data_IF_696389073252
#
_entry.id   IF_696389073252
#
_cell.length_a   1.000
_cell.length_b   1.000
_cell.length_c   1.000
_cell.angle_alpha   90.00
_cell.angle_beta   90.00
_cell.angle_gamma   90.00
#
_symmetry.space_group_name_H-M   'P 1'
#
loop_
_entity.id
_entity.type
_entity.pdbx_description
1 polymer ?
#
# COMPACT_ATOMS: atom_id res chain seq x y z
N UNK A 1 -29.58 -33.94 4.92
CA UNK A 1 -29.32 -32.59 5.64
C UNK A 1 -28.28 -31.56 4.88
N UNK A 2 -28.68 -30.61 4.03
CA UNK A 2 -27.45 -30.13 3.65
C UNK A 2 -27.01 -29.13 4.61
N UNK A 3 -25.83 -29.17 5.06
CA UNK A 3 -25.09 -28.23 6.45
C UNK A 3 -25.12 -26.87 5.65
N UNK A 4 -26.09 -26.19 5.57
CA UNK A 4 -25.84 -25.03 5.73
C UNK A 4 -24.69 -24.17 6.43
N UNK A 5 -23.33 -23.90 5.64
CA UNK A 5 -22.13 -23.00 5.95
C UNK A 5 -22.62 -21.61 6.27
N UNK A 6 -22.24 -21.25 7.66
CA UNK A 6 -22.53 -19.81 7.86
C UNK A 6 -21.08 -18.84 8.04
N UNK A 7 -21.22 -18.27 7.43
CA UNK A 7 -20.22 -17.25 7.39
C UNK A 7 -20.24 -15.92 7.92
N UNK A 8 -19.40 -15.46 9.15
CA UNK A 8 -19.58 -14.27 9.68
C UNK A 8 -19.28 -12.69 8.71
N UNK A 9 -18.37 -12.75 7.64
CA UNK A 9 -17.79 -12.32 6.65
C UNK A 9 -18.13 -12.65 5.94
N UNK A 10 -18.35 -11.99 4.42
CA UNK A 10 -18.08 -12.27 2.66
C UNK A 10 -17.51 -11.06 2.10
N UNK A 11 -16.24 -11.70 1.58
CA UNK A 11 -15.88 -10.47 0.94
C UNK A 11 -15.63 -10.59 -0.15
N UNK A 12 -15.73 -9.56 -1.22
CA UNK A 12 -16.18 -9.60 -2.43
C UNK A 12 -14.18 -8.86 -3.39
N UNK A 13 -13.88 -10.03 -3.93
CA UNK A 13 -12.10 -10.03 -4.36
C UNK A 13 -11.47 -10.32 -3.74
N UNK A 14 -10.48 -11.39 -4.39
CA UNK A 14 -9.17 -11.73 -3.73
C UNK A 14 -7.89 -10.55 -3.86
N UNK A 15 -7.75 -9.14 -3.96
CA UNK A 15 -7.48 -8.14 -3.66
C UNK A 15 -6.38 -8.25 -2.80
N UNK A 16 -5.27 -7.25 -2.26
CA UNK A 16 -4.80 -6.86 -1.51
C UNK A 16 -5.38 -6.63 -0.51
N UNK A 17 -6.46 -5.50 -0.40
CA UNK A 17 -7.30 -5.06 0.26
C UNK A 17 -8.30 -6.36 1.10
N UNK A 18 -8.53 -6.94 -0.43
CA UNK A 18 -9.79 -8.15 -0.04
C UNK A 18 -8.97 -8.85 1.30
N UNK A 19 -7.63 -9.68 0.57
CA UNK A 19 -7.13 -10.55 1.69
C UNK A 19 -6.75 -10.04 2.99
N UNK A 20 -6.11 -9.00 2.80
CA UNK A 20 -5.68 -8.17 4.12
C UNK A 20 -7.28 -8.26 5.20
N UNK A 21 -8.19 -7.89 4.53
CA UNK A 21 -9.61 -7.90 5.61
C UNK A 21 -9.73 -9.28 5.85
N UNK A 22 -9.92 -10.42 5.27
CA UNK A 22 -10.31 -11.82 5.65
C UNK A 22 -8.95 -12.49 6.57
N UNK A 23 -7.96 -11.83 6.34
CA UNK A 23 -6.84 -12.29 7.56
C UNK A 23 -7.32 -11.32 8.64
N UNK A 24 -7.58 -9.97 8.64
CA UNK A 24 -7.75 -9.66 9.80
C UNK A 24 -8.97 -10.41 10.77
N UNK A 25 -10.19 -10.26 9.98
CA UNK A 25 -11.24 -10.45 10.67
C UNK A 25 -11.36 -11.96 10.90
N UNK A 26 -10.44 -13.20 10.16
CA UNK A 26 -10.22 -14.65 10.33
C UNK A 26 -8.79 -14.44 11.73
N UNK A 27 -8.09 -13.40 12.09
CA UNK A 27 -7.75 -13.41 13.27
C UNK A 27 -8.55 -13.27 14.64
N UNK A 28 -9.38 -12.56 14.23
CA UNK A 28 -10.50 -12.38 15.17
C UNK A 28 -11.54 -13.71 15.24
N UNK A 29 -11.44 -14.83 14.60
CA UNK A 29 -12.03 -16.05 15.25
C UNK A 29 -13.28 -15.90 14.56
N UNK A 30 -13.49 -15.17 13.55
CA UNK A 30 -14.73 -15.09 12.46
C UNK A 30 -14.27 -15.67 11.81
N UNK A 31 -15.56 -16.89 10.98
CA UNK A 31 -15.74 -17.48 9.69
C UNK A 31 -15.83 -16.46 8.02
N UNK A 32 -14.43 -16.62 7.30
CA UNK A 32 -14.19 -15.25 6.30
C UNK A 32 -14.81 -16.59 5.06
N UNK A 33 -15.69 -15.80 4.20
CA UNK A 33 -15.76 -16.57 2.48
C UNK A 33 -15.51 -15.35 1.33
N UNK A 34 -14.08 -15.75 1.17
CA UNK A 34 -13.39 -14.81 -0.20
C UNK A 34 -14.04 -14.94 -1.06
N UNK A 35 -14.94 -14.31 -1.84
CA UNK A 35 -15.41 -14.62 -3.82
C UNK A 35 -14.48 -13.40 -4.35
N UNK A 36 -13.59 -14.53 -5.50
CA UNK A 36 -13.03 -13.89 -6.49
C UNK A 36 -13.48 -14.33 -7.97
N UNK A 37 -13.79 -13.67 -8.95
CA UNK A 37 -14.21 -13.91 -10.00
C UNK A 37 -13.22 -14.41 -10.84
N UNK A 38 -11.89 -13.63 -10.84
CA UNK A 38 -10.63 -14.09 -11.61
C UNK A 38 -10.24 -15.82 -11.30
N UNK A 39 -9.57 -16.51 -11.76
CA UNK A 39 -9.08 -17.93 -11.89
C UNK A 39 -8.20 -18.01 -10.53
N UNK A 40 -7.30 -17.13 -10.02
CA UNK A 40 -6.05 -16.39 -9.19
C UNK A 40 -6.23 -15.14 -8.44
N UNK A 41 -6.21 -15.52 -7.35
CA UNK A 41 -5.99 -14.19 -6.33
C UNK A 41 -4.76 -13.12 -6.78
N UNK A 42 -5.13 -11.48 -6.45
CA UNK A 42 -4.22 -10.24 -7.55
C UNK A 42 -4.28 -10.10 -8.74
N UNK A 43 -4.79 -10.52 -9.40
CA UNK A 43 -4.89 -10.34 -11.13
C UNK A 43 -5.53 -8.85 -11.46
N UNK A 44 -5.30 -8.25 -10.88
CA UNK A 44 -5.88 -7.16 -11.36
C UNK A 44 -5.42 -5.84 -11.01
N UNK A 45 -6.02 -5.01 -10.42
CA UNK A 45 -5.01 -3.52 -9.35
C UNK A 45 -4.05 -4.24 -8.77
N UNK A 46 -3.96 -4.80 -7.97
CA UNK A 46 -3.20 -5.32 -7.31
C UNK A 46 -1.87 -5.77 -7.76
N UNK A 47 -1.72 -6.64 -9.29
CA UNK A 47 -0.98 -7.27 -9.87
C UNK A 47 -0.30 -6.04 -10.97
N UNK A 48 -0.99 -4.93 -11.59
CA UNK A 48 -0.63 -3.59 -12.16
C UNK A 48 -0.04 -2.59 -11.53
N UNK A 49 -0.09 -3.07 -10.25
CA UNK A 49 0.18 -1.36 -9.26
C UNK A 49 1.84 -1.76 -9.09
N UNK A 50 2.73 -0.97 -9.07
CA UNK A 50 3.91 -0.76 -9.12
C UNK A 50 4.56 -1.43 -7.50
N UNK A 51 3.49 -1.89 -6.79
CA UNK A 51 4.01 -2.69 -6.00
C UNK A 51 5.17 -1.69 -4.89
N UNK A 52 5.30 -0.43 -4.66
CA UNK A 52 6.05 0.19 -4.18
C UNK A 52 5.45 0.52 -2.58
N UNK A 53 6.30 0.02 -1.59
CA UNK A 53 6.25 0.50 -0.36
C UNK A 53 6.72 1.88 -0.38
N UNK A 54 6.18 3.15 -0.14
CA UNK A 54 6.98 4.55 -0.11
C UNK A 54 6.34 5.69 0.97
N UNK A 55 7.48 6.17 1.68
CA UNK A 55 6.96 7.04 2.93
C UNK A 55 6.35 8.22 1.96
N UNK A 56 6.02 8.42 1.49
CA UNK A 56 5.04 9.49 0.80
C UNK A 56 5.52 10.63 -0.29
N UNK A 57 6.20 10.56 -0.75
CA UNK A 57 7.14 10.63 -2.19
C UNK A 57 6.45 11.19 -3.36
N UNK A 58 5.28 10.55 -3.38
CA UNK A 58 4.58 11.29 -4.77
C UNK A 58 3.61 11.63 -4.38
N UNK A 59 3.54 12.47 -3.17
CA UNK A 59 2.22 13.53 -2.74
C UNK A 59 3.23 14.87 -2.69
N UNK A 60 4.16 15.61 -3.53
CA UNK A 60 4.80 16.61 -3.03
C UNK A 60 3.92 17.91 -2.79
N UNK A 61 2.59 17.60 -3.19
CA UNK A 61 1.30 18.50 -3.18
C UNK A 61 0.67 18.45 -2.12
N UNK A 62 0.93 17.84 -1.02
CA UNK A 62 -0.27 17.32 0.01
C UNK A 62 0.49 17.04 1.26
N UNK A 63 1.26 18.09 2.06
CA UNK A 63 2.38 17.40 3.17
C UNK A 63 1.34 16.35 3.86
N UNK A 64 -0.05 17.01 4.45
CA UNK A 64 -0.67 15.82 4.95
C UNK A 64 -0.75 14.54 4.57
N UNK A 65 -1.27 14.10 3.55
CA UNK A 65 -1.28 13.02 2.64
C UNK A 65 -0.06 12.35 2.65
N UNK A 66 1.36 13.06 2.51
CA UNK A 66 2.01 12.53 2.70
C UNK A 66 3.01 11.85 4.25
N UNK A 67 2.90 12.88 4.95
CA UNK A 67 2.72 12.35 6.41
C UNK A 67 2.04 11.40 7.16
N UNK A 68 1.11 11.27 6.48
CA UNK A 68 0.42 10.08 6.62
C UNK A 68 0.99 8.66 6.28
N UNK A 69 1.51 8.93 5.01
CA UNK A 69 2.20 7.76 4.26
C UNK A 69 3.22 6.95 4.80
N UNK A 70 4.17 8.20 5.70
CA UNK A 70 4.98 8.05 5.99
C UNK A 70 4.88 7.57 7.57
N UNK A 71 3.63 7.92 8.12
CA UNK A 71 3.91 7.02 9.30
C UNK A 71 2.94 5.77 9.52
N UNK A 72 2.18 5.59 8.32
CA UNK A 72 1.98 3.99 8.32
C UNK A 72 3.75 2.80 7.49
N UNK A 73 4.24 4.19 6.99
CA UNK A 73 5.38 3.19 6.51
C UNK A 73 5.78 2.11 7.47
N UNK A 74 6.30 2.47 9.11
CA UNK A 74 6.67 1.65 10.16
C UNK A 74 5.93 0.32 10.37
N UNK A 75 4.87 0.69 10.56
CA UNK A 75 3.78 -0.42 10.79
C UNK A 75 4.01 -1.28 9.76
N UNK A 76 3.67 -0.65 8.66
CA UNK A 76 3.46 -1.69 7.46
C UNK A 76 4.80 -2.40 7.42
N UNK A 77 6.10 -1.89 7.75
CA UNK A 77 7.69 -2.50 7.82
C UNK A 77 7.50 -3.31 8.44
N UNK A 78 6.99 -3.13 9.68
CA UNK A 78 6.77 -4.32 10.96
C UNK A 78 6.24 -5.28 10.34
N UNK A 79 5.18 -5.30 9.91
CA UNK A 79 4.00 -6.50 9.78
C UNK A 79 4.52 -7.22 8.37
N UNK A 80 5.01 -6.60 7.75
CA UNK A 80 5.08 -7.08 6.06
C UNK A 80 6.67 -7.23 5.86
N UNK A 81 7.61 -6.89 6.65
CA UNK A 81 8.97 -6.71 6.11
C UNK A 81 10.00 -7.47 5.58
N UNK A 82 9.45 -8.56 5.73
CA UNK A 82 10.10 -10.19 4.79
C UNK A 82 9.65 -10.22 3.98
N UNK A 83 8.94 -9.23 2.72
CA UNK A 83 8.52 -9.68 1.55
C UNK A 83 8.67 -7.91 0.99
N UNK A 84 9.72 -6.77 1.48
CA UNK A 84 10.08 -5.65 0.97
C UNK A 84 11.47 -5.91 0.57
N UNK A 85 11.78 -5.93 -0.75
CA UNK A 85 12.74 -5.72 -1.50
C UNK A 85 13.48 -4.17 -0.78
N UNK A 86 14.55 -4.26 -0.21
CA UNK A 86 15.15 -2.60 0.25
C UNK A 86 16.49 -2.35 -0.63
N UNK A 87 17.24 -3.56 -0.83
CA UNK A 87 18.69 -3.43 -2.28
C UNK A 87 18.64 -3.14 -3.03
N UNK A 88 17.91 -2.00 -3.01
CA UNK A 88 17.85 -1.04 -5.27
C UNK A 88 17.89 0.25 -4.54
N UNK A 89 19.02 1.14 -5.33
CA UNK A 89 19.08 2.60 -5.82
C UNK A 89 17.61 2.92 -5.71
N UNK A 90 16.95 4.21 -5.72
CA UNK A 90 15.48 4.67 -5.97
C UNK A 90 15.67 6.14 -6.30
N UNK A 91 16.06 6.44 -7.45
CA UNK A 91 16.01 7.74 -8.13
C UNK A 91 14.38 8.44 -7.84
N UNK A 92 14.21 10.21 -7.47
CA UNK A 92 13.01 10.65 -7.99
C UNK A 92 13.60 11.71 -8.91
N UNK A 93 13.00 11.62 -10.38
CA UNK A 93 13.32 12.71 -11.14
C UNK A 93 11.53 13.74 -10.99
N UNK A 94 11.92 15.29 -10.88
CA UNK A 94 11.10 16.15 -11.10
C UNK A 94 11.78 16.40 -12.42
N UNK A 95 10.26 17.18 -13.62
CA UNK A 95 10.82 17.40 -14.80
C UNK A 95 11.19 18.51 -14.52
N UNK A 96 11.92 18.92 -16.04
CA UNK A 96 12.36 20.43 -15.97
C UNK A 96 11.38 20.82 -16.29
N UNK A 97 10.37 20.42 -17.22
CA UNK A 97 9.68 21.32 -17.63
C UNK A 97 8.13 20.88 -17.08
N UNK A 98 7.38 21.86 -17.14
CA UNK A 98 5.77 21.79 -16.87
C UNK A 98 5.78 21.07 -15.69
N UNK A 99 6.59 20.77 -14.53
CA UNK A 99 6.76 20.24 -13.25
C UNK A 99 6.26 21.58 -12.19
N UNK A 100 5.28 21.00 -11.09
CA UNK A 100 4.94 22.10 -10.38
C UNK A 100 5.51 22.53 -9.43
N UNK A 101 6.80 21.20 -8.99
CA UNK A 101 8.01 21.62 -8.16
C UNK A 101 9.60 21.33 -8.67
N UNK A 102 10.25 21.78 -8.73
CA UNK A 102 11.60 21.50 -8.81
C UNK A 102 12.61 20.96 -8.11
N UNK A 103 13.64 20.60 -8.18
CA UNK A 103 14.53 19.43 -7.23
C UNK A 103 14.66 19.95 -5.93
N UNK A 104 14.67 21.35 -5.99
CA UNK A 104 15.35 22.32 -4.94
C UNK A 104 13.69 22.20 -3.67
N UNK A 105 12.54 22.34 -4.45
CA UNK A 105 11.27 22.36 -3.92
C UNK A 105 10.64 21.00 -3.07
N UNK A 106 11.16 20.05 -3.79
CA UNK A 106 10.78 18.87 -3.19
C UNK A 106 11.69 18.36 -2.43
N UNK A 107 12.72 18.74 -2.46
CA UNK A 107 14.00 18.36 -1.11
C UNK A 107 13.36 18.72 0.16
N UNK A 108 12.98 20.31 0.07
CA UNK A 108 12.18 20.92 1.24
C UNK A 108 11.03 20.54 1.58
N UNK A 109 10.59 19.94 0.52
CA UNK A 109 8.85 19.07 0.77
C UNK A 109 9.42 17.84 1.82
N UNK A 110 10.43 17.07 1.15
CA UNK A 110 10.66 15.91 2.35
C UNK A 110 11.02 15.93 3.48
N UNK A 111 12.05 17.50 3.50
CA UNK A 111 12.59 17.66 4.84
C UNK A 111 11.20 18.30 6.00
N UNK A 112 10.63 18.99 5.44
CA UNK A 112 9.06 19.12 5.71
C UNK A 112 8.20 17.48 6.43
N UNK A 113 7.89 16.96 5.67
CA UNK A 113 7.32 15.77 5.58
C UNK A 113 8.09 14.64 6.41
N UNK A 114 9.44 15.08 6.81
CA UNK A 114 10.53 13.73 7.33
C UNK A 114 10.83 12.17 6.21
N UNK A 115 10.79 12.64 5.68
CA UNK A 115 10.79 11.58 4.50
C UNK A 115 12.18 11.81 4.62
N UNK A 116 13.39 10.69 4.29
CA UNK A 116 14.74 10.39 3.68
C UNK A 116 14.55 11.22 2.18
N UNK A 117 16.05 12.34 1.78
CA UNK A 117 15.95 12.15 0.44
C UNK A 117 17.39 13.53 0.80
N UNK A 118 18.11 12.57 -0.21
CA UNK A 118 20.02 12.70 0.02
C UNK A 118 20.10 13.92 -1.54
#
# INVERSE_FOLDING_TARGET
MSKTSKFDKIIIGAGLYGLYAALFCAKLGQRVLVLECEAAPFQRATYINQARVHQGYHYPRSLSTAMKSAGYFARFNEDYGFCINREFQKVYATSSEYSWSDGAQFKKFCEAAQIPCE
#
